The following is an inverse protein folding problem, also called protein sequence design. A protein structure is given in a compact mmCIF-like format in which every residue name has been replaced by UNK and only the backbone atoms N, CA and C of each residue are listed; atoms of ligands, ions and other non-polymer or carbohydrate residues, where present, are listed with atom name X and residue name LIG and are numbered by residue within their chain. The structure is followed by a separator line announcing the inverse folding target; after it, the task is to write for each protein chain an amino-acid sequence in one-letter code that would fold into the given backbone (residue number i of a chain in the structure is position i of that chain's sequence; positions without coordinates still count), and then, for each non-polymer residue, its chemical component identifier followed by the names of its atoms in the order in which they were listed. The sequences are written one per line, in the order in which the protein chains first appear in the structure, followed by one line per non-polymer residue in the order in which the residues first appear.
data_IF_060010137240
#
_entry.id   IF_060010137240
#
_cell.length_a   1.000
_cell.length_b   1.000
_cell.length_c   1.000
_cell.angle_alpha   90.00
_cell.angle_beta   90.00
_cell.angle_gamma   90.00
#
_symmetry.space_group_name_H-M   'P 1'
#
loop_
_entity.id
_entity.type
_entity.pdbx_description
1 polymer ?
#
# COMPACT_ATOMS: atom_id res chain seq x y z
N UNK A 1 5.51 -13.19 -4.47
CA UNK A 1 4.54 -11.87 -4.29
C UNK A 1 5.13 -10.60 -4.73
N UNK A 2 3.72 -9.76 -4.99
CA UNK A 2 3.83 -8.56 -5.59
C UNK A 2 3.05 -8.06 -4.50
N UNK A 3 3.37 -6.60 -4.54
CA UNK A 3 3.09 -5.77 -3.65
C UNK A 3 1.73 -5.04 -4.31
N UNK A 4 0.75 -4.19 -3.37
CA UNK A 4 -0.31 -3.25 -3.98
C UNK A 4 0.26 -1.65 -3.49
N UNK A 5 0.46 -0.75 -4.48
CA UNK A 5 0.74 0.39 -4.04
C UNK A 5 -1.02 1.27 -4.07
N UNK A 6 -0.77 1.97 -2.56
CA UNK A 6 -1.90 2.69 -2.80
C UNK A 6 -2.05 4.21 -2.92
N UNK A 7 -2.92 5.09 -3.31
CA UNK A 7 -2.67 6.19 -3.66
C UNK A 7 -3.95 6.66 -3.55
N UNK A 8 -4.22 8.13 -2.93
CA UNK A 8 -5.51 8.85 -3.06
C UNK A 8 -5.71 10.12 -3.70
N UNK A 9 -7.11 10.11 -4.51
CA UNK A 9 -7.83 11.02 -4.79
C UNK A 9 -8.97 11.61 -3.93
N UNK A 10 -9.21 13.11 -4.23
CA UNK A 10 -10.24 13.89 -3.66
C UNK A 10 -10.58 13.75 -2.14
N UNK A 11 -9.50 13.37 -1.64
CA UNK A 11 -9.57 14.14 -0.26
C UNK A 11 -9.30 15.19 0.00
N UNK A 12 -10.11 16.26 0.92
CA UNK A 12 -9.95 17.62 1.34
C UNK A 12 -8.79 17.82 2.27
N UNK A 13 -7.78 19.04 2.27
CA UNK A 13 -6.84 19.38 3.01
C UNK A 13 -7.11 19.26 4.46
N UNK A 14 -7.58 19.17 4.74
CA UNK A 14 -7.43 18.89 6.32
C UNK A 14 -7.71 17.12 6.42
N UNK A 15 -8.18 16.16 5.78
CA UNK A 15 -8.03 15.05 5.59
C UNK A 15 -6.42 14.14 5.37
N UNK A 16 -5.80 15.32 3.99
CA UNK A 16 -4.75 15.11 4.10
C UNK A 16 -3.62 14.70 5.49
N UNK A 17 -3.77 16.14 5.50
CA UNK A 17 -3.11 16.91 6.91
C UNK A 17 -3.35 15.72 8.23
N UNK A 18 -4.39 15.63 8.54
CA UNK A 18 -4.16 14.43 9.71
C UNK A 18 -3.93 13.23 9.11
N UNK A 19 -4.33 12.47 7.96
CA UNK A 19 -3.04 11.61 7.17
C UNK A 19 -1.70 11.88 7.67
N UNK A 20 -1.15 12.90 6.78
CA UNK A 20 0.33 12.98 7.36
C UNK A 20 0.79 12.95 8.74
N UNK A 21 -0.22 13.52 9.99
CA UNK A 21 -0.25 13.44 10.78
C UNK A 21 -0.03 12.41 11.90
N UNK A 22 -0.60 11.66 11.36
CA UNK A 22 -0.75 10.08 11.67
C UNK A 22 0.27 9.02 11.35
N UNK A 23 0.77 9.27 9.68
CA UNK A 23 2.03 8.19 9.21
C UNK A 23 3.16 9.03 10.16
N UNK A 24 3.33 10.14 11.16
CA UNK A 24 4.33 10.66 11.87
C UNK A 24 4.25 10.01 13.25
N UNK A 25 3.04 8.93 13.52
CA UNK A 25 3.14 8.49 14.39
C UNK A 25 4.15 6.92 14.63
N UNK A 26 3.84 6.41 13.06
CA UNK A 26 4.52 5.18 12.92
C UNK A 26 5.57 4.69 12.03
N UNK A 27 6.11 6.31 11.41
CA UNK A 27 6.99 6.07 10.55
C UNK A 27 7.84 7.21 10.59
N UNK A 28 9.04 6.99 10.37
CA UNK A 28 10.31 8.38 10.58
C UNK A 28 10.52 8.86 9.42
N UNK A 29 10.42 9.75 8.47
CA UNK A 29 10.57 10.47 7.63
C UNK A 29 12.05 10.76 7.18
N UNK A 30 12.17 10.79 5.43
CA UNK A 30 13.23 11.40 5.18
C UNK A 30 13.30 11.45 3.69
N UNK A 31 14.10 12.57 3.33
CA UNK A 31 13.96 13.04 2.30
C UNK A 31 14.72 12.04 0.96
N UNK A 32 14.09 11.35 -0.09
CA UNK A 32 14.71 10.68 -1.24
C UNK A 32 14.80 11.25 -2.06
N UNK A 33 15.86 11.77 -3.14
CA UNK A 33 16.11 12.17 -4.56
C UNK A 33 15.34 11.05 -5.49
N UNK A 34 14.82 11.22 -6.57
CA UNK A 34 14.24 10.83 -7.66
C UNK A 34 14.96 9.91 -8.30
N UNK A 35 15.25 8.94 -8.59
CA UNK A 35 16.30 8.49 -9.56
C UNK A 35 15.32 6.81 -10.37
N UNK A 36 15.92 6.99 -11.55
CA UNK A 36 14.45 6.33 -12.24
C UNK A 36 14.41 4.97 -12.31
N UNK A 37 15.46 4.43 -11.57
CA UNK A 37 16.23 3.51 -10.72
C UNK A 37 15.15 2.63 -9.85
N UNK A 38 14.56 3.63 -9.39
CA UNK A 38 13.57 3.28 -8.00
C UNK A 38 12.57 2.59 -8.26
N UNK A 39 12.01 2.58 -9.60
CA UNK A 39 10.81 1.69 -9.80
C UNK A 39 11.02 0.66 -10.12
N UNK A 40 12.31 0.01 -11.11
CA UNK A 40 12.87 -1.49 -11.43
C UNK A 40 13.69 -2.17 -10.37
N UNK A 41 14.37 -1.11 -9.07
CA UNK A 41 14.74 -1.96 -7.80
C UNK A 41 13.55 -2.28 -7.26
N UNK A 42 13.57 -3.64 -7.20
CA UNK A 42 13.33 -4.55 -6.15
C UNK A 42 13.45 -3.90 -4.70
N UNK A 43 12.86 -2.90 -4.13
CA UNK A 43 13.05 -2.37 -3.25
C UNK A 43 12.97 -3.46 -2.15
N UNK A 44 14.47 -3.96 -1.27
CA UNK A 44 14.49 -4.90 -0.98
C UNK A 44 14.66 -4.66 1.05
N UNK A 45 14.13 -3.60 1.02
CA UNK A 45 13.65 -3.06 2.48
C UNK A 45 12.58 -2.86 3.08
N UNK A 46 12.07 -4.34 3.48
CA UNK A 46 10.63 -4.59 3.85
C UNK A 46 10.51 -3.30 4.44
N UNK A 47 11.48 -2.69 5.45
CA UNK A 47 10.56 -1.83 7.07
C UNK A 47 10.62 -0.21 6.12
N UNK A 48 10.22 -0.15 4.64
CA UNK A 48 10.36 0.81 3.97
C UNK A 48 9.44 0.83 3.09
N UNK A 49 8.54 2.73 2.65
CA UNK A 49 7.80 2.60 1.76
C UNK A 49 7.94 4.06 0.98
N UNK A 50 8.02 4.31 -0.02
CA UNK A 50 8.39 5.39 -0.67
C UNK A 50 6.42 6.58 -0.81
N UNK A 51 6.98 7.04 -0.14
CA UNK A 51 5.54 8.03 -0.35
C UNK A 51 5.71 9.42 -1.67
N UNK A 52 5.05 9.39 -2.26
CA UNK A 52 4.67 10.48 -3.10
C UNK A 52 4.02 11.87 -3.30
N UNK A 53 4.18 12.72 -2.36
CA UNK A 53 3.14 14.15 -2.65
C UNK A 53 3.61 15.06 -3.00
N UNK A 54 3.23 15.68 -3.89
CA UNK A 54 3.40 16.89 -5.01
C UNK A 54 4.68 17.21 -5.53
N UNK A 55 4.99 15.64 -6.30
CA UNK A 55 6.38 15.74 -6.98
C UNK A 55 7.60 15.29 -6.04
N UNK A 56 7.43 15.56 -4.20
CA UNK A 56 8.39 15.55 -3.14
C UNK A 56 8.33 13.70 -3.15
N UNK A 57 9.33 13.18 -3.35
CA UNK A 57 9.77 11.94 -2.77
C UNK A 57 10.19 12.08 -1.04
N UNK A 58 9.39 11.23 -0.48
CA UNK A 58 9.64 11.02 1.16
C UNK A 58 10.02 9.15 1.45
N UNK A 59 11.18 8.60 1.87
CA UNK A 59 11.29 7.53 2.33
C UNK A 59 10.24 7.50 3.88
N UNK A 60 9.58 6.23 4.00
CA UNK A 60 8.69 6.28 5.13
C UNK A 60 9.31 4.81 6.01
N UNK A 61 9.84 5.16 6.68
CA UNK A 61 11.01 3.97 7.54
C UNK A 61 10.26 3.52 8.79
N UNK A 62 10.15 2.10 9.08
CA UNK A 62 9.20 2.18 10.00
C UNK A 62 9.51 2.18 11.35
N UNK A 63 8.91 2.57 12.13
CA UNK A 63 9.26 2.78 13.76
C UNK A 63 9.47 1.34 14.41
N UNK A 64 10.78 1.63 15.07
CA UNK A 64 10.78 0.61 16.12
C UNK A 64 9.79 0.11 16.74
N UNK A 65 9.96 -1.32 17.30
CA UNK A 65 8.40 -2.16 17.64
C UNK A 65 7.13 -2.21 16.98
N UNK A 66 7.62 -1.98 15.42
CA UNK A 66 6.04 -2.21 14.38
C UNK A 66 6.80 -3.11 13.73
N UNK A 67 5.62 -4.33 13.21
CA UNK A 67 5.88 -5.63 12.53
C UNK A 67 5.55 -5.57 11.25
N UNK A 68 4.90 -4.25 10.64
CA UNK A 68 4.67 -4.43 9.00
C UNK A 68 4.13 -2.98 8.78
N UNK A 69 5.13 -2.52 7.35
CA UNK A 69 4.82 -1.03 6.74
C UNK A 69 3.10 -1.28 6.55
N UNK A 70 2.60 -2.44 5.73
CA UNK A 70 0.86 -2.44 5.98
C UNK A 70 0.61 -2.61 6.47
N UNK A 71 0.37 -3.23 8.11
CA UNK A 71 -0.38 -2.76 8.69
C UNK A 71 -0.24 -1.41 9.94
N UNK A 72 0.99 -0.70 9.56
CA UNK A 72 1.03 0.58 10.31
C UNK A 72 0.24 1.74 9.17
N UNK A 73 1.02 1.29 7.88
CA UNK A 73 -0.07 2.26 6.66
C UNK A 73 -1.49 2.74 6.68
N UNK A 74 -2.01 1.17 6.80
CA UNK A 74 -3.58 0.69 7.18
C UNK A 74 -4.54 1.16 8.38
N UNK A 75 -3.07 1.25 9.56
CA UNK A 75 -3.64 1.92 10.58
C UNK A 75 -4.05 3.25 10.72
N UNK A 76 -2.93 4.06 10.12
CA UNK A 76 -3.04 5.46 9.95
C UNK A 76 -4.13 5.71 9.33
N UNK A 77 -4.44 5.07 7.74
CA UNK A 77 -5.72 5.18 7.28
C UNK A 77 -6.65 5.07 7.98
N UNK A 78 -6.77 4.05 8.87
CA UNK A 78 -8.12 3.82 9.17
C UNK A 78 -8.58 4.97 10.72
N UNK A 79 -7.38 5.66 10.76
CA UNK A 79 -7.43 6.56 12.33
C UNK A 79 -8.00 7.85 11.44
N UNK A 80 -7.77 8.25 10.07
CA UNK A 80 -8.50 9.33 9.59
C UNK A 80 -9.62 9.10 9.21
N UNK A 81 -9.97 8.10 8.05
CA UNK A 81 -11.09 7.93 7.29
C UNK A 81 -11.78 6.78 7.32
N UNK A 82 -13.19 6.69 7.16
CA UNK A 82 -14.28 5.44 7.59
C UNK A 82 -13.65 4.26 6.33
N UNK A 83 -14.40 3.26 6.97
CA UNK A 83 -14.21 2.47 5.89
C UNK A 83 -14.77 2.69 4.45
N UNK A 84 -16.03 3.59 4.73
CA UNK A 84 -17.18 4.12 2.95
C UNK A 84 -15.60 5.21 2.29
N UNK A 85 -15.51 5.93 3.26
CA UNK A 85 -14.68 6.92 2.54
C UNK A 85 -13.08 6.08 2.25
N UNK A 86 -12.23 5.08 2.75
CA UNK A 86 -11.36 4.37 2.25
C UNK A 86 -11.92 3.84 1.42
N UNK A 87 -12.73 3.31 1.04
CA UNK A 87 -13.70 2.64 -0.29
C UNK A 87 -13.48 3.48 -1.73
N UNK A 88 -13.75 4.82 -1.46
CA UNK A 88 -14.39 5.74 -2.16
C UNK A 88 -12.81 6.23 -2.59
N UNK A 89 -12.13 6.96 -1.40
CA UNK A 89 -10.61 7.55 -2.06
C UNK A 89 -9.44 6.87 -2.45
N UNK A 90 -9.65 5.87 -1.76
CA UNK A 90 -8.40 4.63 -1.86
C UNK A 90 -8.21 3.98 -3.84
N UNK A 91 -7.35 4.29 -4.27
CA UNK A 91 -7.23 3.21 -5.36
C UNK A 91 -5.87 2.77 -4.95
N UNK A 92 -6.08 1.38 -5.67
CA UNK A 92 -4.86 0.23 -5.58
C UNK A 92 -4.41 0.44 -6.98
N UNK A 93 -3.40 -0.18 -7.27
CA UNK A 93 -2.63 -0.64 -8.13
C UNK A 93 -0.89 -1.94 -7.79
N UNK A 94 -0.94 -2.62 -8.57
CA UNK A 94 -0.09 -3.18 -8.63
C UNK A 94 1.56 -2.77 -9.38
N UNK A 95 1.51 -2.20 -10.30
CA UNK A 95 2.05 -1.96 -11.42
C UNK A 95 2.78 -0.67 -11.06
N UNK A 96 3.81 -0.11 -10.86
CA UNK A 96 4.46 1.14 -10.00
C UNK A 96 4.62 2.07 -11.35
N UNK A 97 4.49 1.71 -12.86
CA UNK A 97 4.84 2.72 -13.93
C UNK A 97 3.75 3.01 -14.20
N UNK A 98 2.56 2.17 -14.04
CA UNK A 98 1.59 2.82 -13.78
C UNK A 98 0.86 3.61 -13.06
N UNK A 99 1.33 3.13 -11.66
CA UNK A 99 0.81 3.92 -10.82
C UNK A 99 1.94 5.55 -10.55
N UNK A 100 2.55 5.51 -10.79
CA UNK A 100 3.31 7.02 -11.62
C UNK A 100 2.71 7.74 -12.65
N UNK A 101 2.51 7.00 -13.89
CA UNK A 101 1.59 7.65 -14.97
C UNK A 101 0.44 8.47 -14.19
N UNK A 102 -0.64 7.57 -13.59
CA UNK A 102 -1.63 8.58 -13.12
C UNK A 102 -1.27 9.34 -11.96
N UNK A 103 -0.36 9.73 -11.53
CA UNK A 103 0.41 10.46 -10.57
C UNK A 103 0.81 12.03 -11.57
N UNK A 104 1.67 11.44 -12.38
CA UNK A 104 1.98 12.78 -13.45
C UNK A 104 0.52 13.35 -13.95
N UNK A 105 -0.42 12.63 -14.36
CA UNK A 105 -1.60 13.26 -14.85
C UNK A 105 -2.58 13.85 -13.45
N UNK A 106 -1.68 14.38 -12.21
CA UNK A 106 -2.81 15.08 -11.73
C UNK A 106 -3.96 14.17 -10.87
N UNK A 107 -4.27 13.28 -11.45
CA UNK A 107 -5.66 12.35 -10.77
C UNK A 107 -5.37 11.81 -9.46
N UNK A 108 -3.92 11.96 -9.27
CA UNK A 108 -3.78 11.09 -7.44
C UNK A 108 -3.32 12.39 -6.89
N UNK A 109 -3.35 12.67 -5.31
CA UNK A 109 -2.74 13.94 -4.38
C UNK A 109 -1.88 13.27 -3.82
N UNK A 110 -1.09 11.83 -3.12
CA UNK A 110 -0.22 11.11 -2.46
C UNK A 110 -0.65 9.63 -3.04
N UNK A 111 0.78 9.06 -3.51
CA UNK A 111 0.47 7.51 -3.40
C UNK A 111 1.98 7.04 -2.51
N UNK A 112 1.65 5.83 -2.53
CA UNK A 112 2.59 4.83 -1.90
C UNK A 112 3.24 3.56 -1.93
N UNK A 113 4.30 3.93 -2.41
CA UNK A 113 4.67 2.65 -3.15
C UNK A 113 5.56 1.80 -1.94
N UNK A 114 4.88 0.78 -2.34
CA UNK A 114 4.83 -0.61 -1.09
C UNK A 114 5.70 -1.45 -1.72
N UNK A 115 6.66 -2.17 -1.02
CA UNK A 115 7.41 -3.37 -1.36
C UNK A 115 6.35 -4.73 -1.37
N UNK A 116 6.68 -5.54 -1.94
CA UNK A 116 6.02 -7.24 -1.73
C UNK A 116 6.39 -7.51 -0.19
N UNK A 117 5.17 -8.14 0.46
CA UNK A 117 4.98 -8.33 1.57
C UNK A 117 5.73 -9.95 1.97
N UNK A 118 6.75 -9.99 2.87
CA UNK A 118 7.86 -11.23 2.67
C UNK A 118 7.01 -12.17 3.21
N UNK A 119 7.57 -13.52 2.03
CA UNK A 119 6.79 -14.81 2.13
C UNK A 119 6.74 -15.50 3.50
N UNK A 120 8.12 -14.98 4.88
CA UNK A 120 8.01 -15.37 5.89
C UNK A 120 6.99 -14.57 6.97
N UNK A 121 6.78 -13.30 6.86
CA UNK A 121 5.81 -12.93 6.80
C UNK A 121 4.16 -12.83 6.95
N UNK A 122 4.06 -13.39 5.85
CA UNK A 122 3.14 -13.90 5.05
C UNK A 122 2.80 -15.04 6.07
N UNK A 123 3.75 -16.16 5.90
CA UNK A 123 3.26 -17.58 6.76
C UNK A 123 3.06 -17.20 8.26
N UNK A 124 3.76 -16.74 8.70
CA UNK A 124 3.64 -16.53 10.39
C UNK A 124 2.13 -15.92 10.75
N UNK A 125 2.09 -14.79 10.02
CA UNK A 125 0.19 -14.08 9.89
C UNK A 125 -0.94 -15.03 9.63
N UNK A 126 -0.22 -16.09 8.39
CA UNK A 126 -1.51 -16.99 8.08
C UNK A 126 -1.41 -18.33 9.05
N UNK A 127 -0.35 -18.50 9.64
CA UNK A 127 -0.18 -19.43 10.58
C UNK A 127 -0.87 -19.35 12.19
N UNK A 128 -0.81 -18.00 12.67
CA UNK A 128 -1.29 -17.88 13.34
C UNK A 128 -2.56 -17.13 13.50
N UNK A 129 -3.63 -17.54 11.89
CA UNK A 129 -4.86 -17.32 12.35
C UNK A 129 -5.18 -15.89 11.78
N UNK A 130 -4.15 -14.74 11.62
CA UNK A 130 -4.31 -13.41 11.50
C UNK A 130 -4.72 -12.59 9.68
N UNK A 131 -5.53 -11.70 10.25
CA UNK A 131 -5.92 -11.70 8.51
C UNK A 131 -5.05 -10.20 8.33
N UNK A 132 -4.57 -10.09 7.04
CA UNK A 132 -3.90 -9.41 6.39
C UNK A 132 -4.43 -7.94 5.98
N UNK A 133 -4.18 -6.91 6.13
CA UNK A 133 -4.94 -5.82 5.10
C UNK A 133 -5.23 -5.46 4.12
N UNK A 134 -6.47 -5.40 3.49
CA UNK A 134 -6.76 -5.56 2.03
C UNK A 134 -5.84 -5.12 1.14
N UNK A 135 -5.55 -5.47 0.23
CA UNK A 135 -4.82 -5.74 -1.13
C UNK A 135 -3.06 -5.64 -0.37
N UNK A 136 -2.66 -6.30 0.32
CA UNK A 136 -1.52 -6.72 0.68
C UNK A 136 -0.44 -7.39 -0.21
N UNK A 137 -1.08 -8.57 -0.69
CA UNK A 137 -0.84 -9.47 -1.48
C UNK A 137 -1.29 -9.81 -2.97
N UNK A 138 -0.24 -9.81 -3.80
CA UNK A 138 -0.70 -10.48 -4.97
C UNK A 138 0.51 -11.67 -5.51
N UNK A 139 -0.23 -12.90 -5.88
CA UNK A 139 0.28 -13.75 -6.11
C UNK A 139 0.11 -13.88 -7.76
N UNK A 140 1.09 -13.57 -8.11
CA UNK A 140 1.56 -13.53 -9.44
C UNK A 140 2.46 -15.20 -9.78
N UNK A 141 2.09 -15.60 -11.30
CA UNK A 141 1.15 -15.28 -12.11
C UNK A 141 -0.68 -15.50 -11.60
N UNK A 142 -1.68 -14.84 -11.75
CA UNK A 142 -2.95 -15.25 -10.99
C UNK A 142 -3.37 -16.21 -11.21
N UNK A 143 -4.19 -17.31 -11.21
CA UNK A 143 -5.09 -18.23 -11.14
C UNK A 143 -5.99 -17.65 -11.89
N UNK A 144 -6.21 -18.43 -13.09
CA UNK A 144 -7.75 -17.75 -13.52
C UNK A 144 -8.55 -18.42 -13.00
N UNK A 145 -9.44 -17.48 -12.59
CA UNK A 145 -10.90 -17.73 -11.98
C UNK A 145 -11.96 -18.41 -13.06
N UNK A 146 -12.64 -19.48 -12.23
CA UNK A 146 -13.57 -20.01 -13.31
C UNK A 146 -13.54 -21.25 -14.19
N UNK A 147 -12.30 -21.80 -14.22
CA UNK A 147 -11.37 -22.75 -14.79
C UNK A 147 -12.36 -23.98 -14.07
N UNK A 148 -12.98 -23.89 -12.55
CA UNK A 148 -13.49 -24.66 -12.15
C UNK A 148 -14.83 -24.54 -11.64
N UNK A 149 -16.23 -25.22 -11.79
CA UNK A 149 -17.29 -24.60 -11.77
C UNK A 149 -17.89 -25.79 -11.22
N UNK A 150 -18.33 -25.87 -10.11
CA UNK A 150 -18.79 -26.82 -9.33
C UNK A 150 -20.46 -26.62 -9.33
N UNK A 151 -21.50 -27.45 -9.73
CA UNK A 151 -22.71 -27.07 -9.48
C UNK A 151 -23.11 -27.82 -8.46
N UNK A 152 -23.69 -26.69 -6.96
CA UNK A 152 -23.78 -26.60 -6.06
C UNK A 152 -25.65 -27.58 -6.19
N UNK A 153 -25.90 -28.72 -6.15
CA UNK A 153 -27.21 -29.38 -6.09
C UNK A 153 -27.50 -28.44 -4.83
N UNK A 154 -29.30 -28.06 -4.60
CA UNK A 154 -29.98 -27.69 -3.68
C UNK A 154 -29.84 -29.00 -2.86
N UNK A 155 -29.83 -28.85 -1.89
CA UNK A 155 -30.26 -30.16 -1.55
C UNK A 155 -31.20 -29.90 -0.42
#
# INVERSE_FOLDING_TARGET
LLGYHRAFSGLNNEKLDALNRKLHEFFIFSDVKWEESFYESNYSDEDKIIMVNNNNLTALSLKENLNSTYEALHSAIESVLSPDEITHYIRYEHNSEEMKRKLDSNGLQVCFFMNALSKNYFIDMVSRGKLLPPKSTLFYPKLPTGLVIQYLNDI
#
